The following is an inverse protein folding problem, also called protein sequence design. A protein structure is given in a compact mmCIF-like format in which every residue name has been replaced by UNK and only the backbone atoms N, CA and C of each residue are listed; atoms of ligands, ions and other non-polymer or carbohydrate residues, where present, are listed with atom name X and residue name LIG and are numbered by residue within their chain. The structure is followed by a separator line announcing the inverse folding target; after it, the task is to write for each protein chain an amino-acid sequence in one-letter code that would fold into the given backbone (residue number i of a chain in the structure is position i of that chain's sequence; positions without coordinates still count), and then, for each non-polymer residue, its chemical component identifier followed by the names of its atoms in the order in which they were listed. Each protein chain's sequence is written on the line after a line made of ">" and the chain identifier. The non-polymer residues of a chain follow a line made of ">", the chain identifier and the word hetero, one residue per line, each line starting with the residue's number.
data_IF_002305367202
#
_entry.id   IF_002305367202
#
_cell.length_a   1.000
_cell.length_b   1.000
_cell.length_c   1.000
_cell.angle_alpha   90.00
_cell.angle_beta   90.00
_cell.angle_gamma   90.00
#
_symmetry.space_group_name_H-M   'P 1'
#
loop_
_entity.id
_entity.type
_entity.pdbx_description
1 polymer ?
#
# COMPACT_ATOMS: atom_id res chain seq x y z
N UNK A 1 -10.87 -15.89 4.90
CA UNK A 1 -9.72 -16.83 5.15
C UNK A 1 -8.19 -16.08 6.08
N UNK A 2 -7.66 -16.43 6.90
CA UNK A 2 -6.64 -15.81 7.96
C UNK A 2 -5.55 -15.86 6.61
N UNK A 3 -5.45 -14.74 6.43
CA UNK A 3 -4.07 -14.57 5.41
C UNK A 3 -2.86 -15.08 5.85
N UNK A 4 -2.45 -16.22 5.60
CA UNK A 4 -0.82 -16.50 6.56
C UNK A 4 0.06 -15.81 5.70
N UNK A 5 0.79 -14.84 6.68
CA UNK A 5 2.02 -13.73 6.37
C UNK A 5 2.90 -14.17 6.01
N UNK A 6 3.28 -14.12 4.69
CA UNK A 6 4.38 -14.08 4.14
C UNK A 6 6.06 -14.36 4.58
N UNK A 7 6.77 -15.27 5.50
CA UNK A 7 8.17 -15.23 5.74
C UNK A 7 9.10 -14.29 4.71
N UNK A 8 10.57 -13.68 4.89
CA UNK A 8 10.77 -13.39 4.34
C UNK A 8 11.51 -14.46 3.04
N UNK A 9 11.50 -15.23 3.35
CA UNK A 9 12.23 -16.44 2.44
C UNK A 9 11.29 -17.19 1.86
N UNK A 10 9.44 -17.20 2.06
CA UNK A 10 8.85 -17.14 0.97
C UNK A 10 8.41 -15.54 0.26
N UNK A 11 8.91 -14.56 0.46
CA UNK A 11 8.53 -13.36 -0.02
C UNK A 11 9.46 -13.03 -1.42
N UNK A 12 10.86 -13.91 -0.66
CA UNK A 12 11.78 -14.15 -1.69
C UNK A 12 11.28 -15.02 -2.91
N UNK A 13 11.21 -16.26 -2.30
CA UNK A 13 10.53 -17.74 -3.19
C UNK A 13 9.44 -16.92 -4.32
N UNK A 14 7.91 -16.58 -3.56
CA UNK A 14 7.10 -15.90 -4.36
C UNK A 14 7.02 -14.54 -5.67
N UNK A 15 8.37 -13.80 -5.27
CA UNK A 15 8.49 -12.46 -5.90
C UNK A 15 9.16 -12.89 -6.63
N UNK A 16 9.79 -13.64 -6.56
CA UNK A 16 11.01 -14.26 -7.77
C UNK A 16 11.99 -13.55 -8.16
N UNK A 17 12.03 -12.44 -6.90
CA UNK A 17 13.48 -11.46 -6.91
C UNK A 17 14.41 -12.00 -6.20
N UNK A 18 15.32 -11.61 -6.61
CA UNK A 18 16.97 -12.02 -5.88
C UNK A 18 17.18 -11.36 -4.37
N UNK A 19 17.65 -12.11 -3.34
CA UNK A 19 17.25 -12.05 -2.26
C UNK A 19 17.98 -10.42 -1.75
N UNK A 20 19.03 -9.91 -2.60
CA UNK A 20 19.73 -8.68 -2.05
C UNK A 20 18.77 -7.46 -2.76
N UNK A 21 17.89 -7.71 -3.70
CA UNK A 21 16.35 -6.81 -3.87
C UNK A 21 15.70 -6.58 -2.92
N UNK A 22 15.02 -7.71 -2.59
CA UNK A 22 14.25 -7.93 -1.51
C UNK A 22 14.89 -7.16 0.27
N UNK A 23 15.82 -7.62 0.38
CA UNK A 23 16.21 -6.77 1.27
C UNK A 23 16.90 -5.33 1.41
N UNK A 24 16.81 -4.92 0.28
CA UNK A 24 17.11 -3.57 -0.39
C UNK A 24 15.79 -2.56 0.28
N UNK A 25 14.72 -3.34 -0.25
CA UNK A 25 13.46 -3.02 -0.04
C UNK A 25 12.63 -2.98 1.19
N UNK A 26 13.28 -4.04 2.00
CA UNK A 26 13.00 -3.63 3.42
C UNK A 26 13.36 -2.70 4.02
N UNK A 27 15.14 -2.91 3.99
CA UNK A 27 15.97 -1.69 4.50
C UNK A 27 15.47 -0.37 4.14
N UNK A 28 15.02 0.19 2.69
CA UNK A 28 14.91 1.55 2.36
C UNK A 28 12.98 2.05 3.06
N UNK A 29 12.53 0.44 3.66
CA UNK A 29 11.37 0.92 4.47
C UNK A 29 10.37 0.84 3.24
N UNK A 30 10.24 0.20 1.80
CA UNK A 30 9.39 0.13 0.49
C UNK A 30 8.72 -0.81 1.31
N UNK A 31 9.11 -1.99 2.06
CA UNK A 31 8.06 -3.01 2.48
C UNK A 31 8.12 -3.30 4.10
N UNK A 32 7.23 -3.21 4.78
CA UNK A 32 7.48 -3.12 6.28
C UNK A 32 7.09 -4.72 6.60
N UNK A 33 7.34 -5.62 7.36
CA UNK A 33 6.60 -6.01 8.24
C UNK A 33 5.76 -6.39 8.99
N UNK A 34 4.46 -6.92 9.36
CA UNK A 34 3.55 -6.64 10.09
C UNK A 34 4.33 -6.72 12.00
N UNK A 35 3.44 -6.66 12.93
CA UNK A 35 4.02 -6.74 14.16
C UNK A 35 4.93 -8.30 14.45
N UNK A 36 4.46 -9.43 13.68
CA UNK A 36 5.13 -10.33 14.02
C UNK A 36 6.12 -10.73 12.95
N UNK A 37 6.35 -10.16 12.48
CA UNK A 37 7.41 -10.43 11.36
C UNK A 37 7.35 -10.90 10.06
N UNK A 38 6.09 -11.17 9.64
CA UNK A 38 5.42 -11.30 8.34
C UNK A 38 5.16 -9.92 7.41
N UNK A 39 4.51 -10.97 6.16
CA UNK A 39 4.59 -10.31 5.22
C UNK A 39 3.40 -10.36 4.77
N UNK A 40 2.63 -9.45 4.65
CA UNK A 40 1.19 -9.73 3.26
C UNK A 40 1.19 -10.13 1.53
N UNK A 41 0.54 -10.63 1.30
CA UNK A 41 0.77 -11.12 0.22
C UNK A 41 0.84 -9.76 -0.86
N UNK A 42 0.14 -9.08 -0.79
CA UNK A 42 0.60 -7.67 -1.42
C UNK A 42 1.98 -6.90 -1.51
N UNK A 43 2.61 -7.37 -0.48
CA UNK A 43 4.12 -7.17 -0.67
C UNK A 43 4.64 -8.18 -1.76
N UNK A 44 4.34 -8.80 -1.96
CA UNK A 44 4.71 -9.73 -3.80
C UNK A 44 4.72 -8.99 -4.40
N UNK A 45 3.07 -8.08 -4.77
CA UNK A 45 2.70 -7.27 -5.86
C UNK A 45 4.03 -5.64 -5.77
N UNK A 46 3.32 -5.61 -4.80
CA UNK A 46 4.61 -4.16 -4.38
C UNK A 46 6.13 -4.47 -5.01
N UNK A 47 6.38 -5.91 -4.37
CA UNK A 47 8.50 -5.63 -5.28
C UNK A 47 8.08 -5.76 -6.01
N UNK A 48 7.28 -6.95 -7.54
CA UNK A 48 7.48 -6.71 -8.69
C UNK A 48 7.03 -5.67 -9.27
N UNK A 49 6.32 -4.69 -8.68
CA UNK A 49 5.68 -3.25 -9.40
C UNK A 49 7.23 -2.28 -9.08
N UNK A 50 8.18 -2.70 -7.88
CA UNK A 50 9.49 -1.86 -7.62
C UNK A 50 10.51 -2.21 -8.43
N UNK A 51 10.77 -3.29 -8.89
CA UNK A 51 11.42 -3.74 -9.67
C UNK A 51 11.20 -3.28 -10.94
N UNK A 52 10.17 -3.46 -11.56
CA UNK A 52 9.81 -3.00 -12.76
C UNK A 52 9.72 -1.14 -13.39
N UNK A 53 9.91 -0.41 -11.94
CA UNK A 53 9.96 0.88 -12.18
C UNK A 53 11.67 0.76 -12.41
N UNK A 54 12.12 0.16 -11.46
CA UNK A 54 14.04 0.21 -11.40
C UNK A 54 14.36 -0.48 -12.81
N UNK A 55 14.11 -1.48 -13.36
CA UNK A 55 14.30 -1.87 -14.64
C UNK A 55 14.28 -0.43 -15.77
N UNK A 56 13.09 0.16 -16.01
CA UNK A 56 12.82 1.56 -16.20
C UNK A 56 13.46 2.27 -16.19
N UNK A 57 14.79 2.38 -15.08
CA UNK A 57 15.41 3.41 -14.64
C UNK A 57 15.32 4.27 -13.23
N UNK A 58 14.28 3.96 -12.93
CA UNK A 58 14.83 4.51 -11.77
C UNK A 58 14.75 4.21 -10.49
N UNK A 59 15.84 5.29 -10.06
CA UNK A 59 16.70 4.09 -8.98
C UNK A 59 15.89 4.05 -7.47
N UNK A 60 16.31 2.99 -6.81
CA UNK A 60 15.53 2.59 -5.42
C UNK A 60 15.76 3.75 -4.30
N UNK A 61 16.66 4.51 -3.66
CA UNK A 61 16.76 5.34 -3.16
C UNK A 61 15.72 6.41 -3.32
N UNK A 62 14.96 6.82 -4.87
CA UNK A 62 13.84 7.57 -4.85
C UNK A 62 12.47 6.85 -4.85
N UNK A 63 12.93 5.24 -5.43
CA UNK A 63 11.55 4.67 -4.59
C UNK A 63 11.30 4.77 -3.46
N UNK A 64 12.31 4.74 -2.31
CA UNK A 64 11.99 4.55 -1.14
C UNK A 64 11.56 5.60 -0.48
N UNK A 65 11.87 6.89 -1.14
CA UNK A 65 11.73 8.14 -0.93
C UNK A 65 10.31 8.34 -0.75
N UNK A 66 10.40 8.13 -2.29
CA UNK A 66 8.03 8.15 -2.45
C UNK A 66 7.04 7.35 -1.48
N UNK A 67 7.96 6.46 -1.16
CA UNK A 67 6.99 5.28 -0.26
C UNK A 67 6.47 5.81 0.87
N UNK A 68 8.29 6.53 1.31
CA UNK A 68 8.25 6.81 3.02
C UNK A 68 7.26 8.13 3.17
N UNK A 69 7.46 8.61 1.83
CA UNK A 69 6.39 10.13 1.76
C UNK A 69 4.97 10.05 1.41
N UNK A 70 5.18 9.00 0.78
CA UNK A 70 3.10 7.74 0.85
C UNK A 70 2.77 7.73 1.93
N UNK A 71 3.60 6.90 2.97
CA UNK A 71 2.83 6.58 4.09
C UNK A 71 2.36 7.16 4.65
N UNK A 72 3.68 8.58 4.93
CA UNK A 72 3.29 10.02 5.96
C UNK A 72 2.21 10.16 5.33
N UNK A 73 1.91 9.82 4.41
CA UNK A 73 0.68 10.71 3.76
C UNK A 73 -1.02 10.27 3.63
N UNK A 74 -0.69 8.68 3.79
CA UNK A 74 -1.79 8.20 3.33
C UNK A 74 -2.57 7.90 4.51
N UNK A 75 -1.64 7.59 6.00
CA UNK A 75 -1.58 7.57 7.36
C UNK A 75 -3.10 8.58 7.89
N UNK A 76 -3.29 10.04 7.49
CA UNK A 76 -4.20 10.73 8.19
C UNK A 76 -5.28 10.53 7.08
N UNK A 77 -4.91 10.02 6.05
CA UNK A 77 -6.56 9.26 4.89
C UNK A 77 -6.79 8.27 5.37
N UNK A 78 -6.27 7.70 5.79
CA UNK A 78 -6.87 6.29 6.04
C UNK A 78 -7.75 6.68 7.66
N UNK A 79 -7.10 6.97 8.07
CA UNK A 79 -7.32 7.57 10.02
C UNK A 79 -9.19 8.35 9.81
N UNK A 80 -8.86 9.35 8.08
CA UNK A 80 -10.35 10.01 7.97
C UNK A 80 -11.42 9.26 7.09
N UNK A 81 -10.34 7.92 6.44
CA UNK A 81 -11.70 7.04 5.70
C UNK A 81 -12.30 6.32 6.83
N UNK A 82 -11.92 5.83 8.03
CA UNK A 82 -12.18 4.74 9.19
C UNK A 82 -13.19 5.47 9.68
N UNK A 83 -12.96 6.93 9.96
CA UNK A 83 -13.52 8.03 10.73
C UNK A 83 -14.72 7.82 9.74
N UNK A 84 -14.89 8.11 8.71
CA UNK A 84 -16.11 8.30 7.82
C UNK A 84 -16.61 7.01 7.57
N UNK A 85 -16.03 5.71 7.72
CA UNK A 85 -17.34 4.80 7.72
C UNK A 85 -18.22 4.61 9.08
N UNK A 86 -16.88 4.61 10.31
CA UNK A 86 -17.88 4.99 11.43
C UNK A 86 -18.79 5.46 11.85
N UNK A 87 -18.46 6.92 11.32
CA UNK A 87 -20.31 7.93 11.43
C UNK A 87 -20.74 7.45 10.42
N UNK A 88 -20.87 7.16 9.27
CA UNK A 88 -22.22 6.23 8.53
C UNK A 88 -22.94 5.06 8.76
N UNK A 89 -22.21 4.75 9.92
CA UNK A 89 -22.57 3.25 10.68
C UNK A 89 -23.31 4.24 12.23
N UNK A 90 -23.27 5.06 12.40
CA UNK A 90 -23.94 5.88 13.51
C UNK A 90 -22.72 5.11 15.04
N UNK A 91 -21.91 5.11 14.67
CA UNK A 91 -21.04 3.68 15.79
C UNK A 91 -20.42 5.23 16.20
N UNK A 92 -21.17 5.51 17.92
CA UNK A 92 -19.72 6.86 18.48
C UNK A 92 -18.83 5.95 19.39
N UNK A 93 -19.70 4.70 19.86
CA UNK A 93 -18.65 4.43 20.85
C UNK A 93 -18.74 2.51 20.04
N UNK A 94 -17.80 1.65 20.59
CA UNK A 94 -17.76 0.20 20.39
C UNK A 94 -18.09 -0.66 21.51
N UNK A 95 -18.81 -1.35 21.70
CA UNK A 95 -19.15 -2.81 22.73
C UNK A 95 -18.07 -3.73 21.86
N UNK A 96 -17.63 -4.82 22.66
CA UNK A 96 -16.80 -6.05 21.99
C UNK A 96 -18.01 -7.04 21.10
N UNK A 97 -18.92 -6.97 21.30
CA UNK A 97 -20.27 -7.42 20.73
C UNK A 97 -20.32 -6.68 19.31
N UNK A 98 -20.18 -5.47 19.51
CA UNK A 98 -20.48 -4.27 18.05
C UNK A 98 -18.72 -5.13 17.21
N UNK A 99 -17.89 -5.08 17.23
CA UNK A 99 -16.60 -5.12 16.65
C UNK A 99 -16.93 -6.58 15.96
N UNK A 100 -17.47 -7.70 16.33
CA UNK A 100 -17.92 -9.05 15.55
C UNK A 100 -19.08 -8.70 14.47
N UNK A 101 -19.98 -7.78 14.93
CA UNK A 101 -20.85 -7.80 13.86
C UNK A 101 -20.01 -6.69 12.66
N UNK A 102 -18.69 -5.60 12.54
CA UNK A 102 -18.40 -5.14 12.06
C UNK A 102 -17.44 -5.49 11.13
N UNK A 103 -16.34 -6.44 11.48
CA UNK A 103 -15.39 -7.08 10.88
C UNK A 103 -16.10 -7.53 9.17
N UNK A 104 -17.13 -8.52 9.22
CA UNK A 104 -17.74 -8.72 7.48
C UNK A 104 -17.76 -7.33 6.57
N UNK A 105 -18.65 -6.20 7.83
CA UNK A 105 -18.80 -4.44 6.78
C UNK A 105 -17.80 -3.94 6.42
N UNK A 106 -16.48 -4.44 7.37
CA UNK A 106 -14.97 -3.46 7.06
C UNK A 106 -14.35 -4.13 5.71
N UNK A 107 -14.10 -5.48 6.24
CA UNK A 107 -13.78 -6.30 4.72
C UNK A 107 -14.38 -6.14 3.44
N UNK A 108 -15.81 -5.96 3.31
CA UNK A 108 -16.40 -5.39 2.32
C UNK A 108 -16.11 -4.22 1.47
N UNK A 109 -16.44 -2.96 2.89
CA UNK A 109 -16.05 -1.56 2.33
C UNK A 109 -14.90 -1.74 1.96
N UNK A 110 -13.42 -2.08 2.75
CA UNK A 110 -11.90 -1.62 2.74
C UNK A 110 -11.45 -1.66 0.97
N UNK A 111 -11.93 -2.86 0.14
CA UNK A 111 -11.39 -2.96 -1.43
C UNK A 111 -12.21 -1.92 -1.72
N UNK A 112 -13.82 -1.41 -1.66
CA UNK A 112 -14.30 -0.35 -2.51
C UNK A 112 -13.32 0.81 -2.45
N UNK A 113 -13.04 1.06 -1.29
CA UNK A 113 -12.40 2.48 -1.09
C UNK A 113 -10.94 2.42 -1.25
N UNK A 114 -10.51 1.47 -1.28
CA UNK A 114 -8.74 1.26 -1.92
C UNK A 114 -8.92 1.36 -3.88
N UNK A 115 -10.12 1.20 -4.16
CA UNK A 115 -10.44 1.03 -5.34
C UNK A 115 -10.75 2.64 -5.76
N UNK A 116 -11.53 2.70 -5.07
CA UNK A 116 -11.93 4.74 -5.16
C UNK A 116 -10.61 5.79 -5.03
N UNK A 117 -9.71 5.71 -4.17
CA UNK A 117 -8.62 6.19 -4.00
C UNK A 117 -7.48 5.60 -4.93
N UNK A 118 -7.35 4.07 -5.62
CA UNK A 118 -6.52 3.91 -6.64
C UNK A 118 -6.63 4.77 -7.58
N UNK A 119 -8.32 4.34 -8.31
CA UNK A 119 -7.96 5.61 -8.93
C UNK A 119 -8.45 7.07 -9.40
N UNK A 120 -8.42 7.57 -7.86
CA UNK A 120 -7.93 8.78 -8.07
C UNK A 120 -6.89 9.26 -8.17
N UNK A 121 -5.80 8.53 -7.64
CA UNK A 121 -4.83 8.24 -7.47
C UNK A 121 -3.89 8.32 -8.66
N UNK A 122 -4.19 7.70 -9.50
CA UNK A 122 -3.97 6.96 -11.03
C UNK A 122 -4.48 8.28 -12.13
N UNK A 123 -5.44 8.98 -11.95
CA UNK A 123 -6.27 9.66 -12.71
C UNK A 123 -5.31 11.07 -12.32
N UNK A 124 -5.24 11.09 -11.47
CA UNK A 124 -3.81 12.67 -11.01
C UNK A 124 -2.88 12.35 -11.45
N UNK A 125 -1.92 11.15 -11.09
CA UNK A 125 -0.17 10.91 -11.19
C UNK A 125 -0.35 11.53 -12.88
N UNK A 126 -1.21 10.49 -13.96
CA UNK A 126 -1.77 10.84 -14.93
C UNK A 126 -1.27 12.25 -15.91
N UNK A 127 -2.54 12.69 -15.18
CA UNK A 127 -2.72 14.47 -15.59
C UNK A 127 -1.67 15.16 -15.02
N UNK A 128 -0.72 15.11 -13.96
CA UNK A 128 0.86 15.49 -13.82
C UNK A 128 1.72 14.90 -14.39
N UNK A 129 1.71 14.09 -15.06
CA UNK A 129 3.02 13.28 -15.79
C UNK A 129 2.84 14.09 -17.31
N UNK A 130 1.66 14.40 -17.84
CA UNK A 130 1.69 14.79 -19.32
C UNK A 130 1.49 16.18 -19.04
N UNK A 131 0.96 16.99 -18.14
CA UNK A 131 1.74 18.52 -17.91
C UNK A 131 3.21 18.64 -17.72
N UNK A 132 4.15 17.97 -17.01
CA UNK A 132 5.11 17.89 -16.68
C UNK A 132 5.98 17.61 -18.10
N UNK A 133 5.52 16.73 -18.62
CA UNK A 133 6.23 16.35 -20.13
C UNK A 133 5.87 17.70 -21.13
N UNK A 134 4.85 18.18 -21.27
CA UNK A 134 4.42 19.25 -21.65
C UNK A 134 5.47 20.82 -21.34
N UNK A 135 5.81 20.76 -20.28
CA UNK A 135 6.75 21.56 -19.95
C UNK A 135 8.01 21.92 -20.63
N UNK A 136 8.82 20.41 -20.40
CA UNK A 136 9.79 19.81 -20.77
C UNK A 136 10.16 19.88 -22.71
N UNK A 137 9.09 20.19 -23.34
CA UNK A 137 8.53 20.55 -25.03
C UNK A 137 9.20 21.85 -25.24
N UNK A 138 9.27 22.53 -24.30
CA UNK A 138 8.89 24.52 -24.57
C UNK A 138 10.36 24.82 -24.29
#
# INVERSE_FOLDING_TARGET
>A
MAQQGLSRAELIKTSGLAAEQVDLAIDAGLLVPDSSGLFNEDAVVMLQAGASLVDAGVSVPDLARLAVRHARNVEAVVDEAVDLFLAALGIDALNASDLENLHPLVEDLVPKVVVLVGEHFRRTLLSRAVDRLAERVR
#
